data_IF_745227007170
#
_entry.id   IF_745227007170
#
_cell.length_a   1.000
_cell.length_b   1.000
_cell.length_c   1.000
_cell.angle_alpha   90.00
_cell.angle_beta   90.00
_cell.angle_gamma   90.00
#
_symmetry.space_group_name_H-M   'P 1'
#
loop_
_entity.id
_entity.type
_entity.pdbx_description
1 polymer ?
#
# COMPACT_ATOMS: atom_id res chain seq x y z
N UNK A 1 4.72 -6.97 -2.66
CA UNK A 1 5.40 -6.20 -1.52
C UNK A 1 5.03 -4.84 -2.39
N UNK A 2 4.94 -3.85 -1.78
CA UNK A 2 5.10 -2.34 -1.88
C UNK A 2 5.58 -1.99 -0.69
N UNK A 3 7.11 -1.14 -1.28
CA UNK A 3 8.33 -0.88 -0.58
C UNK A 3 7.99 0.84 -0.87
N UNK A 4 8.66 1.63 0.46
CA UNK A 4 8.78 3.35 0.35
C UNK A 4 9.46 3.67 -0.73
N UNK A 5 9.96 3.19 -1.82
CA UNK A 5 10.39 3.19 -3.12
C UNK A 5 10.15 2.58 -3.95
N UNK A 6 9.09 3.38 -5.30
CA UNK A 6 8.48 2.69 -5.97
C UNK A 6 9.00 1.23 -6.83
N UNK A 7 9.81 1.20 -6.82
CA UNK A 7 10.51 0.18 -7.49
C UNK A 7 9.67 -0.26 -9.32
N UNK A 8 9.32 0.67 -10.19
CA UNK A 8 8.86 0.65 -11.18
C UNK A 8 10.03 0.31 -11.84
N UNK A 9 9.63 -0.24 -12.95
CA UNK A 9 10.64 -0.49 -14.22
C UNK A 9 10.85 0.87 -15.11
N UNK A 10 11.54 1.79 -15.08
CA UNK A 10 11.95 2.98 -15.58
C UNK A 10 11.37 2.98 -16.94
N UNK A 11 11.94 2.33 -17.51
CA UNK A 11 12.55 1.95 -19.20
C UNK A 11 10.82 1.07 -19.64
N UNK A 12 10.04 0.99 -18.68
CA UNK A 12 8.49 0.64 -19.30
C UNK A 12 7.51 1.84 -18.98
N UNK A 13 6.53 1.63 -20.23
CA UNK A 13 5.24 2.36 -19.38
C UNK A 13 4.45 1.56 -18.23
N UNK A 14 3.96 2.58 -18.08
CA UNK A 14 2.93 1.85 -16.93
C UNK A 14 2.26 0.71 -17.11
N UNK A 15 1.56 0.35 -18.17
CA UNK A 15 0.84 -0.97 -18.75
C UNK A 15 1.69 -1.81 -18.65
N UNK A 16 2.76 -1.51 -19.44
CA UNK A 16 3.82 -2.78 -19.21
C UNK A 16 4.45 -3.08 -17.68
N UNK A 17 4.37 -1.97 -16.84
CA UNK A 17 4.80 -2.47 -15.75
C UNK A 17 3.76 -3.23 -14.85
N UNK A 18 2.33 -3.24 -15.66
CA UNK A 18 1.37 -3.85 -14.68
C UNK A 18 0.77 -5.62 -15.31
N UNK A 19 1.25 -4.88 -16.59
CA UNK A 19 0.67 -6.51 -17.60
C UNK A 19 1.99 -7.37 -17.58
N UNK A 20 3.29 -7.54 -16.94
CA UNK A 20 4.09 -8.51 -16.80
C UNK A 20 3.96 -9.58 -15.78
N UNK A 21 3.78 -9.27 -14.84
CA UNK A 21 3.61 -10.22 -13.71
C UNK A 21 2.54 -11.28 -13.92
N UNK A 22 1.19 -10.76 -14.70
CA UNK A 22 -0.16 -11.41 -15.18
C UNK A 22 0.34 -12.49 -15.94
N UNK A 23 0.97 -11.85 -17.25
CA UNK A 23 1.85 -12.69 -18.22
C UNK A 23 2.02 -13.78 -18.24
N UNK A 24 3.81 -13.20 -17.28
CA UNK A 24 4.53 -13.88 -16.97
C UNK A 24 4.17 -15.63 -15.67
N UNK A 25 3.61 -14.95 -14.76
CA UNK A 25 3.37 -15.53 -14.02
C UNK A 25 1.99 -16.79 -13.92
N UNK A 26 0.83 -16.13 -14.43
CA UNK A 26 -0.18 -16.56 -14.34
C UNK A 26 -0.46 -16.84 -16.09
N UNK A 27 0.22 -16.79 -16.61
CA UNK A 27 -0.21 -17.26 -17.92
C UNK A 27 -0.66 -16.80 -19.43
N UNK A 28 -1.29 -15.36 -18.29
CA UNK A 28 -2.49 -14.52 -19.02
C UNK A 28 -2.40 -14.21 -20.28
N UNK A 29 -2.96 -14.28 -21.17
CA UNK A 29 -3.08 -13.40 -22.87
C UNK A 29 -2.79 -12.01 -22.37
N UNK A 30 -2.23 -11.98 -23.41
CA UNK A 30 -1.90 -10.01 -23.49
C UNK A 30 -3.31 -9.26 -23.20
N UNK A 31 -4.47 -9.44 -23.58
CA UNK A 31 -5.38 -8.95 -23.79
C UNK A 31 -5.75 -9.13 -22.19
N UNK A 32 -6.27 -10.34 -21.44
CA UNK A 32 -6.47 -10.34 -19.97
C UNK A 32 -5.18 -9.57 -19.29
N UNK A 33 -4.39 -10.07 -19.39
CA UNK A 33 -3.51 -8.67 -18.43
C UNK A 33 -4.01 -7.36 -19.05
N UNK A 34 -4.11 -6.85 -19.86
CA UNK A 34 -4.58 -5.32 -20.02
C UNK A 34 -5.68 -4.85 -19.63
N UNK A 35 -6.85 -5.84 -19.72
CA UNK A 35 -7.58 -5.58 -18.83
C UNK A 35 -8.11 -5.66 -17.56
N UNK A 36 -7.27 -6.59 -17.12
CA UNK A 36 -6.32 -6.26 -15.31
C UNK A 36 -5.67 -5.22 -15.31
N UNK A 37 -5.01 -4.94 -15.87
CA UNK A 37 -4.48 -4.02 -15.76
C UNK A 37 -5.24 -2.90 -15.75
N UNK A 38 -5.98 -2.13 -16.54
CA UNK A 38 -6.98 -0.85 -16.75
C UNK A 38 -7.93 -1.13 -15.65
N UNK A 39 -8.32 -2.09 -15.28
CA UNK A 39 -9.41 -2.46 -14.10
C UNK A 39 -8.45 -2.07 -12.82
N UNK A 40 -7.38 -2.35 -12.27
CA UNK A 40 -6.79 -1.36 -11.28
C UNK A 40 -5.96 0.07 -11.52
N UNK A 41 -5.61 0.00 -12.59
CA UNK A 41 -6.11 1.65 -12.93
C UNK A 41 -6.78 2.41 -12.44
N UNK A 42 -8.12 1.99 -13.07
CA UNK A 42 -9.29 2.25 -12.53
C UNK A 42 -9.46 2.48 -10.98
N UNK A 43 -9.18 1.61 -10.15
CA UNK A 43 -8.87 1.20 -9.12
C UNK A 43 -8.04 2.57 -8.10
N UNK A 44 -7.22 2.63 -8.49
CA UNK A 44 -5.88 3.78 -8.27
C UNK A 44 -6.33 5.41 -9.14
N UNK A 45 -7.26 5.73 -9.61
CA UNK A 45 -7.20 6.79 -10.62
C UNK A 45 -6.65 7.24 -11.68
N UNK A 46 -5.88 6.41 -12.02
CA UNK A 46 -4.84 6.66 -12.97
C UNK A 46 -4.93 6.18 -14.18
N UNK A 47 -5.80 5.54 -14.57
CA UNK A 47 -6.46 4.95 -16.43
C UNK A 47 -5.64 6.04 -17.47
N UNK A 48 -5.82 7.13 -17.01
CA UNK A 48 -5.73 8.49 -18.17
C UNK A 48 -3.82 8.20 -18.08
N UNK A 49 -2.96 7.74 -17.49
CA UNK A 49 -1.49 7.62 -17.10
C UNK A 49 -1.07 6.26 -17.69
N UNK A 50 -1.64 5.23 -18.08
CA UNK A 50 -1.67 3.91 -18.85
C UNK A 50 -0.30 3.83 -20.01
N UNK A 51 0.14 4.65 -20.64
CA UNK A 51 0.80 4.49 -21.62
C UNK A 51 2.31 5.71 -21.24
N UNK A 52 2.29 6.05 -19.99
CA UNK A 52 3.39 6.83 -19.79
C UNK A 52 4.29 6.58 -19.06
N UNK A 53 5.49 7.00 -19.11
CA UNK A 53 6.76 6.48 -17.82
C UNK A 53 6.63 6.61 -16.75
N UNK A 54 7.27 5.73 -16.02
CA UNK A 54 7.12 6.41 -14.10
C UNK A 54 7.96 7.83 -14.28
N UNK A 55 8.70 7.76 -14.90
CA UNK A 55 9.98 9.05 -14.36
C UNK A 55 9.26 10.28 -14.88
N UNK A 56 7.81 10.45 -15.59
CA UNK A 56 6.85 11.37 -15.88
C UNK A 56 5.92 11.65 -14.54
N UNK A 57 5.68 10.84 -13.52
CA UNK A 57 4.79 10.68 -12.43
C UNK A 57 5.34 11.58 -10.95
N UNK A 58 4.60 12.03 -10.28
CA UNK A 58 4.25 12.43 -9.35
C UNK A 58 4.83 11.03 -8.47
N UNK A 59 5.44 11.35 -7.04
CA UNK A 59 5.54 10.17 -6.12
C UNK A 59 4.66 9.40 -5.48
N UNK A 60 3.52 10.50 -5.43
CA UNK A 60 2.56 9.69 -5.21
C UNK A 60 1.56 9.02 -6.03
N UNK A 61 2.21 9.40 -7.72
CA UNK A 61 1.36 8.80 -8.41
C UNK A 61 2.20 7.68 -8.85
N UNK A 62 2.86 7.24 -8.65
CA UNK A 62 3.98 6.09 -8.96
C UNK A 62 3.81 5.05 -7.91
N UNK A 63 3.78 5.94 -6.43
CA UNK A 63 3.03 5.08 -5.66
C UNK A 63 1.95 4.29 -5.92
N UNK A 64 1.33 4.61 -5.84
CA UNK A 64 -0.34 4.21 -6.34
C UNK A 64 -0.22 3.39 -7.77
N UNK A 65 0.66 3.63 -8.39
CA UNK A 65 0.91 2.78 -9.70
C UNK A 65 1.73 1.37 -8.92
N UNK A 66 2.12 1.22 -8.42
CA UNK A 66 3.03 0.26 -7.66
C UNK A 66 1.95 -0.72 -6.52
N UNK A 67 1.06 -0.10 -6.21
CA UNK A 67 0.32 -1.10 -5.42
C UNK A 67 -0.24 -1.28 -6.71
N UNK A 68 -1.13 -0.57 -7.65
CA UNK A 68 -1.78 -1.37 -9.09
C UNK A 68 -0.92 -2.58 -9.48
N UNK A 69 0.44 -2.77 -9.37
CA UNK A 69 1.05 -3.43 -10.31
C UNK A 69 1.34 -4.49 -9.17
N UNK A 70 1.11 -4.47 -7.89
CA UNK A 70 1.25 -5.49 -6.58
C UNK A 70 -0.25 -6.33 -6.87
N UNK A 71 -1.42 -5.43 -7.26
CA UNK A 71 -3.10 -5.76 -7.64
C UNK A 71 -2.93 -7.05 -8.34
N UNK A 72 -2.03 -6.17 -9.51
CA UNK A 72 -1.86 -7.06 -10.96
C UNK A 72 -1.64 -8.69 -10.90
N UNK A 73 -0.90 -8.80 -9.48
CA UNK A 73 0.30 -10.45 -9.38
C UNK A 73 -0.59 -11.10 -9.04
N UNK A 74 -1.95 -10.58 -8.11
CA UNK A 74 -3.28 -11.52 -7.70
C UNK A 74 -2.65 -12.16 -6.42
N UNK A 75 -1.91 -11.52 -5.78
CA UNK A 75 -1.14 -12.60 -4.47
C UNK A 75 -2.49 -12.61 -3.40
N UNK A 76 -2.39 -13.39 -2.35
CA UNK A 76 -3.51 -13.48 -1.52
C UNK A 76 -3.13 -12.62 -0.46
N UNK A 77 -2.22 -12.24 -0.46
CA UNK A 77 -1.86 -11.41 0.49
C UNK A 77 -0.61 -10.02 0.01
N UNK A 78 -1.22 -8.98 0.14
CA UNK A 78 0.27 -7.56 0.11
C UNK A 78 0.72 -7.38 1.39
N UNK A 79 1.75 -7.06 1.07
CA UNK A 79 2.89 -6.60 2.12
C UNK A 79 3.09 -5.25 1.37
N UNK A 80 3.05 -4.44 2.79
CA UNK A 80 2.98 -3.01 2.35
C UNK A 80 4.34 -2.31 3.58
N UNK A 81 5.70 -1.54 2.84
CA UNK A 81 6.70 -1.65 4.40
C UNK A 81 7.17 0.26 3.76
N UNK A 82 6.44 1.08 5.11
CA UNK A 82 6.30 2.20 5.04
C UNK A 82 5.94 3.02 3.72
N UNK A 83 4.49 2.65 3.23
CA UNK A 83 4.27 3.33 1.55
C UNK A 83 3.65 4.59 1.29
N UNK A 84 3.92 5.28 2.82
CA UNK A 84 3.52 7.31 2.97
C UNK A 84 5.00 7.90 3.31
N UNK A 85 6.26 7.25 3.61
CA UNK A 85 7.25 7.27 4.05
C UNK A 85 8.56 8.48 3.22
N UNK A 86 8.65 8.05 1.72
CA UNK A 86 8.99 8.92 0.65
C UNK A 86 7.97 9.68 -0.14
N UNK A 87 6.53 10.04 0.52
CA UNK A 87 5.93 11.17 -0.35
C UNK A 87 6.04 12.61 0.50
N UNK A 88 5.34 13.56 -0.81
CA UNK A 88 4.98 14.84 0.48
C UNK A 88 3.60 14.64 1.32
N UNK A 89 3.63 15.67 1.75
CA UNK A 89 2.60 15.18 2.96
C UNK A 89 1.12 15.25 2.15
N UNK A 90 1.22 16.51 0.91
CA UNK A 90 -0.21 16.49 0.13
C UNK A 90 -0.63 15.66 -0.49
N UNK A 91 0.49 14.62 -1.24
CA UNK A 91 -0.25 13.20 -1.85
C UNK A 91 0.25 12.17 -0.69
N UNK A 92 0.51 12.17 0.55
CA UNK A 92 0.10 10.55 1.36
C UNK A 92 -1.06 10.52 1.34
N UNK A 93 -2.36 11.39 1.50
CA UNK A 93 -3.48 11.20 1.48
C UNK A 93 -4.14 10.31 0.34
N UNK A 94 -4.10 10.27 -1.20
CA UNK A 94 -4.36 9.84 -1.92
C UNK A 94 -4.26 8.36 -2.08
N UNK A 95 -2.92 8.39 -1.66
CA UNK A 95 -2.26 6.44 -1.51
C UNK A 95 -2.87 6.14 -0.38
N UNK A 96 -3.42 6.61 0.49
CA UNK A 96 -4.15 6.30 2.16
C UNK A 96 -5.49 5.85 1.65
N UNK A 97 -6.17 6.68 0.70
CA UNK A 97 -7.35 6.39 0.60
C UNK A 97 -7.46 5.15 -0.71
N UNK A 98 -6.63 4.88 -1.13
CA UNK A 98 -6.06 3.80 -2.12
C UNK A 98 -6.56 2.59 -1.18
N UNK A 99 -5.51 2.44 -0.19
CA UNK A 99 -5.48 1.66 0.96
C UNK A 99 -6.86 1.14 1.74
N UNK A 100 -7.44 2.17 1.95
CA UNK A 100 -8.47 2.30 2.32
C UNK A 100 -9.37 1.45 1.94
N UNK A 101 -9.80 1.57 0.51
CA UNK A 101 -10.80 1.38 -0.25
C UNK A 101 -10.33 -0.36 -0.68
N UNK A 102 -8.97 -0.42 -0.63
CA UNK A 102 -8.64 -2.05 -0.66
C UNK A 102 -8.79 -2.76 0.58
N UNK A 103 -8.63 -2.40 1.85
CA UNK A 103 -9.52 -2.79 3.00
C UNK A 103 -10.57 -3.03 2.92
N UNK A 104 -11.76 -2.23 2.63
CA UNK A 104 -12.86 -2.59 2.72
C UNK A 104 -13.44 -3.83 1.20
N UNK A 105 -12.40 -3.84 0.56
CA UNK A 105 -12.90 -5.13 -0.33
C UNK A 105 -11.90 -6.41 -0.09
N UNK A 106 -11.87 -6.36 1.03
CA UNK A 106 -11.28 -7.57 2.06
C UNK A 106 -10.13 -7.94 1.60
N UNK A 107 -9.40 -7.25 0.68
CA UNK A 107 -7.92 -7.57 0.52
C UNK A 107 -7.20 -7.79 1.61
N UNK A 108 -6.57 -8.93 2.03
CA UNK A 108 -5.43 -9.03 2.94
C UNK A 108 -4.30 -8.40 3.00
N UNK A 109 -3.78 -7.54 4.05
CA UNK A 109 -2.67 -6.46 3.98
C UNK A 109 -2.29 -6.53 5.49
N UNK A 110 -0.64 -6.56 4.95
CA UNK A 110 0.47 -6.44 6.61
C UNK A 110 0.73 -5.26 5.77
N UNK A 111 0.84 -4.07 6.54
CA UNK A 111 1.36 -3.08 6.34
C UNK A 111 2.23 -2.45 8.10
N UNK A 112 3.23 -1.97 7.19
CA UNK A 112 4.25 -1.43 8.51
C UNK A 112 4.26 -0.04 7.90
N UNK A 113 3.78 1.11 9.11
CA UNK A 113 3.47 2.31 9.29
C UNK A 113 3.47 2.91 10.08
N UNK A 114 3.46 4.49 9.89
CA UNK A 114 3.82 5.56 11.01
C UNK A 114 2.24 6.17 10.84
N UNK A 115 1.71 5.67 10.26
CA UNK A 115 0.06 7.02 9.76
C UNK A 115 -0.61 5.79 10.66
N UNK A 116 -0.95 6.75 11.81
CA UNK A 116 -1.80 5.72 13.01
C UNK A 116 -3.24 6.19 12.98
N UNK A 117 -3.75 7.36 11.96
CA UNK A 117 -5.06 7.66 12.05
C UNK A 117 -5.34 6.59 10.53
N UNK A 118 -4.61 5.91 9.79
CA UNK A 118 -5.01 4.91 8.91
C UNK A 118 -5.45 3.91 9.65
N UNK A 119 -3.91 3.38 10.57
CA UNK A 119 -3.94 1.77 11.43
C UNK A 119 -5.55 2.05 11.98
N UNK A 120 -5.77 3.10 12.77
CA UNK A 120 -6.86 2.94 13.83
C UNK A 120 -8.15 2.56 12.81
N UNK A 121 -8.23 3.22 11.55
CA UNK A 121 -9.35 2.97 10.69
C UNK A 121 -9.56 1.68 10.59
N UNK A 122 -8.33 1.25 9.75
CA UNK A 122 -8.49 0.11 8.73
C UNK A 122 -8.09 -1.19 9.10
N UNK A 123 -7.52 -1.23 10.03
CA UNK A 123 -6.72 -2.50 10.89
C UNK A 123 -7.56 -3.58 11.78
N UNK A 124 -7.65 -4.88 11.19
CA UNK A 124 -8.38 -5.58 12.23
C UNK A 124 -7.57 -5.81 13.27
N UNK A 125 -6.12 -5.93 13.36
CA UNK A 125 -5.21 -6.29 14.22
C UNK A 125 -3.94 -5.21 14.17
N UNK A 126 -3.11 -4.90 15.38
CA UNK A 126 -2.30 -3.80 15.43
C UNK A 126 -0.74 -4.76 16.56
N UNK A 127 -0.04 -4.61 16.07
CA UNK A 127 1.45 -5.03 16.21
C UNK A 127 1.99 -4.02 16.77
N UNK A 128 2.86 -3.44 17.54
CA UNK A 128 3.71 -3.10 18.17
C UNK A 128 5.40 -3.52 18.23
N UNK A 129 6.47 -3.69 17.68
CA UNK A 129 7.33 -3.94 17.50
C UNK A 129 8.29 -3.30 17.97
N UNK A 130 9.27 -3.44 18.78
CA UNK A 130 10.49 -2.63 19.23
C UNK A 130 11.64 -3.43 19.28
N UNK A 131 12.92 -2.95 19.13
CA UNK A 131 13.88 -4.06 19.61
C UNK A 131 13.87 -5.55 18.82
N UNK A 132 13.46 -5.58 17.40
CA UNK A 132 13.30 -6.77 17.26
C UNK A 132 12.32 -7.96 18.18
N UNK A 133 11.73 -7.60 18.83
CA UNK A 133 10.81 -7.82 19.43
C UNK A 133 9.16 -7.31 19.40
N UNK A 134 8.25 -8.35 19.34
CA UNK A 134 6.61 -8.06 19.80
C UNK A 134 6.48 -7.64 21.09
N UNK A 135 5.74 -6.45 21.17
CA UNK A 135 6.00 -5.91 22.80
C UNK A 135 4.66 -6.12 23.07
N UNK A 136 3.09 -5.37 22.11
CA UNK A 136 2.18 -5.66 22.37
C UNK A 136 1.37 -5.76 21.17
N UNK A 137 0.37 -5.97 20.85
CA UNK A 137 -0.60 -6.62 19.67
C UNK A 137 -2.41 -6.83 20.30
N UNK A 138 -3.14 -6.69 19.62
CA UNK A 138 -4.90 -6.60 19.33
C UNK A 138 -5.20 -5.55 18.66
N UNK A 139 -6.58 -5.33 18.77
CA UNK A 139 -7.35 -4.88 18.21
C UNK A 139 -6.84 -3.38 18.00
N UNK A 140 -7.34 -2.81 17.23
CA UNK A 140 -7.14 -1.33 17.10
C UNK A 140 -7.70 -0.38 18.41
N UNK A 141 -8.91 -0.87 18.68
CA UNK A 141 -9.28 0.03 20.17
C UNK A 141 -8.77 -0.87 21.30
N UNK A 142 -7.98 -2.16 21.33
CA UNK A 142 -6.99 -2.21 22.56
C UNK A 142 -5.83 -1.22 22.23
N UNK A 143 -5.36 -1.24 20.96
CA UNK A 143 -4.19 -0.82 21.29
C UNK A 143 -4.07 0.76 21.48
N UNK A 144 -4.94 1.82 20.58
CA UNK A 144 -4.95 2.95 21.07
C UNK A 144 -5.75 3.46 22.30
N UNK A 145 -6.89 3.09 22.65
CA UNK A 145 -7.65 3.42 23.99
C UNK A 145 -7.28 2.86 25.64
N UNK A 146 -6.40 1.62 25.07
CA UNK A 146 -6.12 1.07 26.74
C UNK A 146 -4.81 0.36 26.32
N UNK A 147 -3.72 0.75 25.75
CA UNK A 147 -2.62 0.05 25.55
C UNK A 147 -2.43 -0.55 27.24
N UNK A 148 -2.08 -1.95 26.73
CA UNK A 148 -1.05 -2.91 28.38
C UNK A 148 -0.04 -2.25 28.76
N UNK A 149 1.01 -1.99 27.33
CA UNK A 149 2.22 -1.84 27.58
C UNK A 149 2.94 -0.46 27.66
N UNK A 150 3.56 -0.19 29.10
CA UNK A 150 4.23 1.42 29.11
C UNK A 150 4.77 1.96 27.81
N UNK A 151 5.52 1.41 27.11
CA UNK A 151 6.51 1.74 26.07
C UNK A 151 5.01 2.12 24.95
N UNK A 152 4.17 1.11 24.78
CA UNK A 152 3.01 1.80 23.92
C UNK A 152 2.55 2.79 24.09
N UNK A 153 2.10 3.39 25.44
CA UNK A 153 1.63 4.98 25.69
C UNK A 153 2.53 5.77 25.47
N UNK A 154 3.60 5.39 25.96
CA UNK A 154 5.21 6.53 25.35
C UNK A 154 4.91 6.80 24.13
N UNK A 155 4.98 5.82 23.38
CA UNK A 155 4.76 5.98 22.06
C UNK A 155 3.83 6.88 21.40
N UNK A 156 2.53 6.56 21.89
CA UNK A 156 1.39 7.35 21.48
C UNK A 156 1.00 8.58 21.95
N UNK A 157 1.67 8.76 23.01
CA UNK A 157 1.27 10.16 23.73
C UNK A 157 2.85 11.15 23.04
N UNK A 158 3.53 10.59 22.38
CA UNK A 158 3.84 11.25 21.01
C UNK A 158 3.60 11.28 19.95
N UNK A 159 2.58 10.84 19.19
CA UNK A 159 2.16 11.01 18.08
C UNK A 159 0.64 11.47 17.83
N UNK A 160 0.02 11.07 19.23
CA UNK A 160 -1.29 11.70 19.00
C UNK A 160 -1.38 12.63 20.28
N UNK A 161 -0.62 13.98 19.51
CA UNK A 161 -1.40 15.31 20.06
C UNK A 161 -1.77 16.17 19.54
#
# INVERSE_FOLDING_TARGET
MVLQQFNLYPHMTVLKNLTIAPMKLHHKSKKEAEDLAYHYLDVVGLRDKAHVYPTTLSGGQQQRIAIARALCAQTKIILFDEPTSALDPETIQEVLDVMIKLAKENITMVVVTHEMGFARQVADRVVFMADGQIIEEGTPDHFFENPANERVKQFLGKIIR
#
